data_IF_750451036718
#
_entry.id   IF_750451036718
#
_cell.length_a   1.000
_cell.length_b   1.000
_cell.length_c   1.000
_cell.angle_alpha   90.00
_cell.angle_beta   90.00
_cell.angle_gamma   90.00
#
_symmetry.space_group_name_H-M   'P 1'
#
loop_
_entity.id
_entity.type
_entity.pdbx_description
1 polymer ?
#
# COMPACT_ATOMS: atom_id res chain seq x y z
N UNK A 1 -11.07 -8.88 -8.35
CA UNK A 1 -9.82 -9.97 -8.38
C UNK A 1 -9.03 -9.80 -7.58
N UNK A 2 -8.87 -10.89 -6.54
CA UNK A 2 -7.17 -10.93 -5.67
C UNK A 2 -6.05 -11.35 -6.29
N UNK A 3 -5.08 -10.56 -5.71
CA UNK A 3 -4.16 -11.25 -5.99
C UNK A 3 -3.43 -12.21 -5.26
N UNK A 4 -2.72 -13.04 -6.15
CA UNK A 4 -1.93 -14.82 -5.83
C UNK A 4 -0.46 -14.16 -5.38
N UNK A 5 0.21 -15.02 -4.86
CA UNK A 5 2.02 -15.41 -4.44
C UNK A 5 2.22 -15.53 -5.76
N UNK A 6 3.30 -14.34 -6.33
CA UNK A 6 4.00 -14.35 -6.98
C UNK A 6 3.50 -13.47 -8.34
N UNK A 7 2.31 -13.38 -8.32
CA UNK A 7 1.71 -11.78 -8.94
C UNK A 7 2.90 -10.72 -8.49
N UNK A 8 2.64 -9.96 -9.98
CA UNK A 8 3.18 -8.31 -9.75
C UNK A 8 2.30 -7.43 -9.17
N UNK A 9 2.44 -6.91 -8.30
CA UNK A 9 1.76 -5.89 -7.89
C UNK A 9 0.90 -4.95 -8.01
N UNK A 10 -0.29 -4.24 -8.08
CA UNK A 10 -0.71 -3.73 -8.79
C UNK A 10 -0.25 -2.28 -8.87
N UNK A 11 0.09 -1.60 -9.83
CA UNK A 11 1.32 0.15 -9.54
C UNK A 11 -0.34 0.84 -9.26
N UNK A 12 -1.09 1.39 -8.59
CA UNK A 12 -1.90 1.68 -8.82
C UNK A 12 -1.17 3.39 -8.46
N UNK A 13 -2.06 4.78 -8.54
CA UNK A 13 -2.00 6.30 -7.64
C UNK A 13 -2.94 6.25 -6.96
N UNK A 14 -2.96 6.74 -5.72
CA UNK A 14 -3.48 7.02 -4.85
C UNK A 14 -2.84 8.51 -3.76
N UNK A 15 -3.73 9.24 -3.51
CA UNK A 15 -3.24 10.09 -2.53
C UNK A 15 -2.47 9.20 -1.19
N UNK A 16 -1.80 9.72 -0.57
CA UNK A 16 -1.28 9.37 0.99
C UNK A 16 -1.06 10.93 1.84
N UNK A 17 -0.96 10.51 3.04
CA UNK A 17 -0.17 11.64 4.10
C UNK A 17 1.03 12.27 2.85
N UNK A 18 1.56 11.54 2.43
CA UNK A 18 3.23 12.21 1.65
C UNK A 18 2.74 12.55 0.31
N UNK A 19 1.47 13.20 0.14
CA UNK A 19 0.56 13.10 -1.24
C UNK A 19 0.65 12.49 -1.91
N UNK A 20 0.36 12.39 -3.35
CA UNK A 20 -0.11 11.17 -4.03
C UNK A 20 1.28 10.61 -4.90
N UNK A 21 0.99 9.21 -4.61
CA UNK A 21 1.87 8.34 -5.02
C UNK A 21 1.20 7.59 -6.17
N UNK A 22 2.35 7.05 -6.93
CA UNK A 22 2.71 5.92 -7.65
C UNK A 22 3.02 4.73 -7.28
N UNK A 23 2.67 3.73 -6.64
CA UNK A 23 2.79 2.24 -5.96
C UNK A 23 4.33 2.25 -6.59
N UNK A 24 4.80 1.64 -7.38
CA UNK A 24 5.95 0.92 -7.98
C UNK A 24 7.14 2.19 -8.02
N UNK A 25 6.68 3.27 -8.42
CA UNK A 25 8.10 4.60 -8.12
C UNK A 25 8.78 4.98 -6.53
N UNK A 26 7.55 4.45 -5.97
CA UNK A 26 7.70 5.21 -4.45
C UNK A 26 8.77 4.23 -3.86
N UNK A 27 7.70 2.82 -4.05
CA UNK A 27 8.50 1.65 -4.03
C UNK A 27 10.19 1.43 -4.04
N UNK A 28 10.49 1.91 -5.03
CA UNK A 28 11.34 1.96 -5.93
C UNK A 28 12.60 0.76 -6.24
N UNK A 29 13.56 0.40 -5.60
CA UNK A 29 14.61 -0.86 -5.73
C UNK A 29 14.15 -1.58 -4.38
N UNK A 30 13.49 -0.88 -3.23
CA UNK A 30 13.17 -1.13 -1.83
C UNK A 30 12.66 -2.67 -1.98
N UNK A 31 12.50 -3.55 -1.03
CA UNK A 31 11.12 -4.14 -0.01
C UNK A 31 10.36 -3.62 0.19
N UNK A 32 9.00 -3.83 0.17
CA UNK A 32 8.05 -2.96 0.59
C UNK A 32 7.08 -4.32 1.50
N UNK A 33 6.09 -3.62 2.43
CA UNK A 33 5.18 -4.13 3.02
C UNK A 33 3.78 -2.68 3.45
N UNK A 34 2.58 -3.95 2.37
CA UNK A 34 1.38 -3.03 2.37
C UNK A 34 0.58 -3.57 3.25
N UNK A 35 0.11 -2.72 4.04
CA UNK A 35 -1.11 -3.15 5.22
C UNK A 35 -1.90 -2.36 4.99
N UNK A 36 -3.07 -2.83 5.79
CA UNK A 36 -4.49 -2.21 5.35
C UNK A 36 -4.78 -2.11 7.14
N UNK A 37 -5.70 -1.11 7.73
CA UNK A 37 -6.67 -1.24 9.18
C UNK A 37 -8.01 -0.85 8.92
N UNK A 38 -9.08 -1.45 9.40
CA UNK A 38 -10.44 -1.25 9.53
C UNK A 38 -11.02 0.00 9.13
N UNK A 39 -10.30 0.65 10.38
CA UNK A 39 -10.68 2.53 10.16
C UNK A 39 -9.79 3.40 11.56
N UNK A 40 -9.62 4.23 11.08
CA UNK A 40 -8.59 5.21 12.17
C UNK A 40 -9.31 5.51 13.54
N UNK A 41 -8.93 5.03 14.67
CA UNK A 41 -8.61 5.68 15.86
C UNK A 41 -9.41 4.70 16.50
N UNK A 42 -9.33 3.63 16.29
CA UNK A 42 -9.84 2.18 17.10
C UNK A 42 -8.53 1.47 18.17
N UNK A 43 -9.08 0.81 18.93
CA UNK A 43 -8.04 0.25 20.28
C UNK A 43 -7.38 -0.44 19.65
N UNK A 44 -7.33 -0.57 18.61
CA UNK A 44 -6.09 -2.10 18.21
C UNK A 44 -5.64 -1.42 17.10
N UNK A 45 -5.94 -0.62 16.41
CA UNK A 45 -5.29 0.08 15.03
C UNK A 45 -4.47 1.98 15.36
N UNK A 46 -4.27 1.91 16.94
CA UNK A 46 -3.53 2.84 17.31
C UNK A 46 -2.09 2.03 17.92
#
# INVERSE_FOLDING_TARGET
MSLKLGDIAPDFEQDSSEGKIRFHEWLGNSWGVLFSHPADFTPVCT
#
